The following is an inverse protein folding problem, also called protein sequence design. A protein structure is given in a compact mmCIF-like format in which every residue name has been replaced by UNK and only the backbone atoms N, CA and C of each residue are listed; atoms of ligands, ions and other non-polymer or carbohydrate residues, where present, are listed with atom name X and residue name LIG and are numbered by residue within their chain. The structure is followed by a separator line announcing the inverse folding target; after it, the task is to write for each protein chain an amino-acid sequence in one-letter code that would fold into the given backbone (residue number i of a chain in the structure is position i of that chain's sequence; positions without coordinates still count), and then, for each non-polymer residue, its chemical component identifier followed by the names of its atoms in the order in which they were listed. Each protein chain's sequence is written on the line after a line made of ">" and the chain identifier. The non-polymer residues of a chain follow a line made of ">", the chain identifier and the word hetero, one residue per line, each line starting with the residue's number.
data_IF_616355808857
#
_entry.id   IF_616355808857
#
_cell.length_a   1.000
_cell.length_b   1.000
_cell.length_c   1.000
_cell.angle_alpha   90.00
_cell.angle_beta   90.00
_cell.angle_gamma   90.00
#
_symmetry.space_group_name_H-M   'P 1'
#
loop_
_entity.id
_entity.type
_entity.pdbx_description
1 polymer ?
#
# COMPACT_ATOMS: atom_id res chain seq x y z
N UNK A 1 18.56 -18.42 3.80
CA UNK A 1 18.22 -16.81 3.56
C UNK A 1 16.47 -17.14 2.35
N UNK A 2 16.94 -17.79 1.10
CA UNK A 2 15.92 -17.50 0.60
C UNK A 2 14.72 -18.85 0.96
N UNK A 3 15.56 -20.05 1.72
CA UNK A 3 14.17 -20.69 2.26
C UNK A 3 13.82 -20.32 3.55
N UNK A 4 14.23 -19.32 4.16
CA UNK A 4 13.48 -18.89 4.94
C UNK A 4 12.31 -17.44 4.76
N UNK A 5 13.12 -16.99 3.42
CA UNK A 5 11.27 -15.82 2.18
C UNK A 5 10.28 -16.58 2.23
N UNK A 6 11.10 -18.07 1.61
CA UNK A 6 9.60 -18.91 0.95
C UNK A 6 8.89 -19.46 2.22
N UNK A 7 9.28 -19.56 3.32
CA UNK A 7 8.36 -20.37 4.82
C UNK A 7 8.07 -18.92 5.17
N UNK A 8 8.76 -18.21 5.26
CA UNK A 8 7.70 -16.52 6.28
C UNK A 8 6.47 -16.50 4.60
N UNK A 9 7.04 -16.41 3.82
CA UNK A 9 5.77 -16.44 2.89
C UNK A 9 4.36 -17.19 3.05
N UNK A 10 4.65 -18.36 3.55
CA UNK A 10 4.24 -19.45 3.49
C UNK A 10 2.62 -19.11 4.60
N UNK A 11 3.67 -18.76 5.79
CA UNK A 11 2.63 -18.37 7.19
C UNK A 11 1.98 -16.87 6.70
N UNK A 12 2.57 -16.00 6.23
CA UNK A 12 1.84 -15.07 5.93
C UNK A 12 0.74 -15.21 5.17
N UNK A 13 0.53 -16.09 4.13
CA UNK A 13 -0.19 -16.35 3.53
C UNK A 13 -1.36 -17.32 4.25
N UNK A 14 -0.91 -18.08 5.47
CA UNK A 14 -1.82 -18.53 6.41
C UNK A 14 -2.12 -17.59 7.25
N UNK A 15 -1.49 -16.54 8.13
CA UNK A 15 -1.79 -15.39 8.62
C UNK A 15 -3.24 -15.21 7.84
N UNK A 16 -2.44 -14.70 6.78
CA UNK A 16 -3.87 -13.96 6.33
C UNK A 16 -5.27 -14.31 5.99
N UNK A 17 -5.47 -16.17 6.01
CA UNK A 17 -6.28 -16.68 5.81
C UNK A 17 -7.24 -16.39 6.77
N UNK A 18 -6.76 -15.73 8.48
CA UNK A 18 -7.52 -16.33 9.48
C UNK A 18 -8.38 -14.94 9.76
N UNK A 19 -9.33 -15.35 10.06
CA UNK A 19 -10.56 -14.88 10.11
C UNK A 19 -10.19 -13.07 10.33
N UNK A 20 -9.77 -12.89 11.30
CA UNK A 20 -9.07 -11.25 12.16
C UNK A 20 -8.54 -11.10 10.90
N UNK A 21 -7.83 -11.67 10.44
CA UNK A 21 -7.08 -10.54 9.11
C UNK A 21 -7.70 -10.34 8.25
N UNK A 22 -8.80 -11.42 7.35
CA UNK A 22 -9.77 -11.00 6.39
C UNK A 22 -10.63 -9.52 6.81
N UNK A 23 -10.92 -9.56 7.84
CA UNK A 23 -11.64 -8.64 8.71
C UNK A 23 -11.15 -7.36 8.71
N UNK A 24 -9.69 -7.79 8.77
CA UNK A 24 -8.90 -6.15 9.17
C UNK A 24 -8.36 -5.66 7.62
N UNK A 25 -9.27 -7.11 6.47
CA UNK A 25 -8.98 -5.98 4.79
C UNK A 25 -10.27 -5.09 4.49
N UNK A 26 -11.38 -5.38 4.97
CA UNK A 26 -12.73 -5.63 5.12
C UNK A 26 -12.94 -4.11 5.71
N UNK A 27 -12.44 -4.29 7.02
CA UNK A 27 -12.67 -2.71 7.99
C UNK A 27 -12.34 -1.61 7.43
N UNK A 28 -11.16 -1.56 7.17
CA UNK A 28 -10.44 -0.06 6.43
C UNK A 28 -11.18 0.02 5.32
N UNK A 29 -11.88 -0.73 4.48
CA UNK A 29 -12.76 -0.71 3.13
C UNK A 29 -13.68 0.07 3.59
N UNK A 30 -14.46 -0.42 4.25
CA UNK A 30 -15.82 -0.02 4.74
C UNK A 30 -15.77 1.23 5.26
N UNK A 31 -15.01 1.03 6.38
CA UNK A 31 -14.56 2.89 7.00
C UNK A 31 -14.42 3.79 6.03
N UNK A 32 -13.69 3.60 5.07
CA UNK A 32 -13.04 4.61 3.40
C UNK A 32 -14.61 4.56 3.04
N UNK A 33 -15.16 4.16 2.70
CA UNK A 33 -16.71 3.81 1.87
C UNK A 33 -17.51 4.35 2.44
N UNK A 34 -17.75 4.64 3.96
CA UNK A 34 -18.66 5.19 4.54
C UNK A 34 -18.31 6.33 4.69
N UNK A 35 -16.66 6.85 5.18
CA UNK A 35 -16.34 7.90 5.10
C UNK A 35 -16.91 9.40 3.64
N UNK A 36 -16.38 8.16 2.52
CA UNK A 36 -16.31 9.21 1.36
C UNK A 36 -17.76 9.00 0.96
N UNK A 37 -19.05 7.90 0.91
CA UNK A 37 -20.07 8.22 0.86
C UNK A 37 -20.77 9.22 1.86
N UNK A 38 -20.77 9.58 2.72
CA UNK A 38 -20.97 10.45 3.80
C UNK A 38 -20.32 12.22 3.40
N UNK A 39 -19.31 12.28 2.95
CA UNK A 39 -18.24 13.19 1.95
C UNK A 39 -19.58 13.42 1.14
N UNK A 40 -19.64 12.09 -0.14
CA UNK A 40 -20.19 13.06 -1.15
C UNK A 40 -21.29 13.32 -1.10
N UNK A 41 -22.38 12.47 -0.11
CA UNK A 41 -23.62 12.96 0.05
C UNK A 41 -23.62 14.62 0.19
N UNK A 42 -22.82 14.71 1.33
CA UNK A 42 -23.28 16.16 1.98
C UNK A 42 -22.55 17.19 0.97
N UNK A 43 -21.09 16.86 0.14
CA UNK A 43 -20.71 17.43 -0.26
C UNK A 43 -20.60 17.79 -2.09
N UNK A 44 -20.56 16.54 -2.35
CA UNK A 44 -20.93 16.40 -3.63
C UNK A 44 -21.71 17.81 -4.74
N UNK A 45 -23.10 18.37 -4.47
CA UNK A 45 -23.47 18.97 -5.38
C UNK A 45 -22.73 20.17 -4.74
N UNK A 46 -22.50 20.92 -3.34
CA UNK A 46 -22.11 22.20 -3.16
C UNK A 46 -20.32 22.25 -3.97
N UNK A 47 -19.71 21.12 -3.99
CA UNK A 47 -18.73 20.87 -5.43
C UNK A 47 -18.97 21.46 -6.56
N UNK A 48 -20.07 20.58 -6.42
CA UNK A 48 -20.54 20.58 -8.24
C UNK A 48 -20.61 22.41 -8.42
N UNK A 49 -21.32 22.58 -7.88
CA UNK A 49 -21.78 24.42 -7.73
C UNK A 49 -21.00 24.92 -7.87
N UNK A 50 -19.43 24.93 -6.92
CA UNK A 50 -18.29 25.43 -6.76
C UNK A 50 -17.19 25.56 -7.99
N UNK A 51 -17.54 24.11 -8.47
CA UNK A 51 -16.62 24.17 -9.78
C UNK A 51 -17.56 24.64 -10.77
N UNK A 52 -18.89 24.31 -11.37
CA UNK A 52 -19.55 25.54 -12.29
C UNK A 52 -19.39 26.80 -11.94
N UNK A 53 -19.30 27.04 -10.73
CA UNK A 53 -19.01 28.98 -10.69
C UNK A 53 -17.77 29.42 -11.05
N UNK A 54 -16.34 28.37 -10.52
CA UNK A 54 -15.51 29.04 -10.86
C UNK A 54 -14.55 28.67 -12.26
N UNK A 55 -15.35 27.38 -12.28
CA UNK A 55 -14.43 27.23 -14.14
C UNK A 55 -15.77 27.43 -15.00
N UNK A 56 -16.61 27.48 -14.88
CA UNK A 56 -18.04 27.98 -15.89
C UNK A 56 -18.15 29.31 -15.93
N UNK A 57 -18.11 30.26 -14.95
CA UNK A 57 -18.79 31.02 -15.08
C UNK A 57 -17.55 32.26 -15.15
N UNK A 58 -16.83 32.01 -14.68
CA UNK A 58 -15.42 32.40 -14.40
C UNK A 58 -14.65 32.84 -15.56
N UNK A 59 -14.86 31.91 -16.96
CA UNK A 59 -14.30 32.64 -18.43
C UNK A 59 -12.74 31.92 -18.20
N UNK A 60 -12.09 30.99 -17.06
CA UNK A 60 -11.19 30.29 -17.18
C UNK A 60 -10.93 29.39 -18.19
N UNK A 61 -12.30 28.53 -18.34
CA UNK A 61 -12.22 28.17 -19.77
C UNK A 61 -13.37 28.65 -20.96
N UNK A 62 -13.33 30.07 -20.55
CA UNK A 62 -14.90 30.27 -21.79
C UNK A 62 -14.24 30.34 -23.00
N UNK A 63 -12.94 30.33 -23.48
CA UNK A 63 -12.05 30.35 -24.72
C UNK A 63 -12.09 28.93 -25.50
N UNK A 64 -11.73 28.09 -24.06
CA UNK A 64 -11.57 26.67 -24.84
C UNK A 64 -13.20 26.22 -24.60
N UNK A 65 -13.97 26.80 -23.55
CA UNK A 65 -15.57 26.55 -23.86
C UNK A 65 -16.42 26.40 -25.58
N UNK A 66 -15.45 27.97 -25.31
CA UNK A 66 -16.34 28.48 -26.88
C UNK A 66 -15.88 28.03 -28.33
N UNK A 67 -14.70 27.11 -28.10
CA UNK A 67 -13.93 26.25 -29.13
C UNK A 67 -14.46 25.07 -29.43
N UNK A 68 -14.76 24.54 -28.19
CA UNK A 68 -15.35 23.21 -27.56
C UNK A 68 -17.18 23.14 -28.46
N UNK A 69 -17.61 24.12 -28.17
CA UNK A 69 -19.11 24.53 -28.77
C UNK A 69 -18.86 24.30 -30.17
N UNK A 70 -17.64 25.50 -30.99
CA UNK A 70 -17.92 25.80 -32.52
C UNK A 70 -17.32 23.95 -32.93
N UNK A 71 -16.61 23.63 -32.25
CA UNK A 71 -16.32 22.21 -32.52
C UNK A 71 -17.85 21.30 -32.47
N UNK A 72 -18.56 21.79 -32.08
CA UNK A 72 -19.78 20.45 -31.82
C UNK A 72 -19.75 19.92 -30.75
N UNK A 73 -18.72 20.00 -29.66
CA UNK A 73 -18.46 19.39 -28.63
C UNK A 73 -18.84 20.16 -27.02
N UNK A 74 -20.13 20.85 -27.63
CA UNK A 74 -20.79 20.95 -26.40
C UNK A 74 -20.97 20.73 -25.32
N UNK A 75 -21.60 19.26 -25.84
CA UNK A 75 -21.88 18.33 -24.49
C UNK A 75 -21.09 17.69 -23.54
N UNK A 76 -19.08 17.55 -24.39
CA UNK A 76 -18.52 17.11 -23.65
C UNK A 76 -18.22 18.26 -22.59
N UNK A 77 -18.77 19.54 -22.48
CA UNK A 77 -18.34 20.56 -20.77
C UNK A 77 -19.61 20.33 -19.84
N UNK A 78 -20.56 19.26 -20.46
CA UNK A 78 -21.24 18.69 -19.40
C UNK A 78 -20.85 17.37 -18.52
N UNK A 79 -19.67 16.49 -19.18
CA UNK A 79 -18.78 15.40 -18.62
C UNK A 79 -17.62 15.90 -18.13
N UNK A 80 -17.06 17.12 -19.23
CA UNK A 80 -15.73 17.52 -18.36
C UNK A 80 -15.28 17.74 -16.93
N UNK A 81 -16.79 18.22 -16.10
CA UNK A 81 -16.76 19.20 -14.56
C UNK A 81 -16.86 17.54 -13.73
N UNK A 82 -17.91 16.34 -13.67
CA UNK A 82 -17.80 15.34 -13.24
C UNK A 82 -16.52 14.20 -13.58
N UNK A 83 -15.88 14.60 -14.82
CA UNK A 83 -14.92 13.78 -14.71
C UNK A 83 -13.15 13.90 -14.29
N UNK A 84 -13.36 15.89 -14.20
CA UNK A 84 -12.42 16.41 -13.32
C UNK A 84 -12.33 16.16 -11.83
N UNK A 85 -13.25 16.10 -11.51
CA UNK A 85 -14.12 16.03 -10.04
C UNK A 85 -13.86 14.48 -9.47
N UNK A 86 -13.78 13.59 -10.52
CA UNK A 86 -13.37 12.12 -10.69
C UNK A 86 -11.66 11.77 -10.43
N UNK A 87 -11.55 11.97 -11.16
CA UNK A 87 -9.77 12.46 -11.44
C UNK A 87 -9.00 12.87 -9.79
N UNK A 88 -9.81 13.75 -9.21
CA UNK A 88 -9.15 14.66 -8.01
C UNK A 88 -9.92 13.33 -6.70
N UNK A 89 -11.02 13.45 -6.81
CA UNK A 89 -11.46 13.03 -5.67
C UNK A 89 -10.86 10.83 -5.67
N UNK A 90 -10.62 10.39 -6.67
CA UNK A 90 -10.01 9.10 -6.78
C UNK A 90 -8.72 8.88 -5.97
N UNK A 91 -8.08 9.48 -6.42
CA UNK A 91 -6.39 9.56 -5.47
C UNK A 91 -6.84 9.46 -4.17
N UNK A 92 -7.72 10.72 -3.93
CA UNK A 92 -7.33 11.08 -2.37
C UNK A 92 -8.55 9.96 -1.64
N UNK A 93 -9.27 9.23 -2.64
CA UNK A 93 -10.20 8.08 -1.65
C UNK A 93 -9.08 7.00 -1.88
N UNK A 94 -8.30 6.74 -2.67
CA UNK A 94 -7.38 5.55 -2.41
C UNK A 94 -6.23 6.02 -1.27
N UNK A 95 -5.55 7.05 -1.01
CA UNK A 95 -4.66 8.23 -0.08
C UNK A 95 -5.45 7.56 0.89
N UNK A 96 -6.40 7.81 1.33
CA UNK A 96 -7.35 8.35 2.53
C UNK A 96 -7.49 6.49 3.12
N UNK A 97 -7.88 5.51 2.05
CA UNK A 97 -8.22 3.83 2.26
C UNK A 97 -6.74 3.38 3.05
N UNK A 98 -6.02 3.69 1.96
CA UNK A 98 -4.06 3.36 2.44
C UNK A 98 -3.99 4.03 3.99
N UNK A 99 -4.36 5.22 3.84
CA UNK A 99 -3.78 6.25 5.48
C UNK A 99 -4.93 5.06 6.68
N UNK A 100 -6.13 4.43 5.93
CA UNK A 100 -6.55 3.96 7.01
C UNK A 100 -6.25 2.18 7.43
N UNK A 101 -5.76 1.66 6.24
CA UNK A 101 -5.20 0.65 6.09
C UNK A 101 -3.71 0.55 7.73
N UNK A 102 -2.64 1.95 6.87
CA UNK A 102 -1.39 2.02 7.77
C UNK A 102 -1.77 2.22 9.19
N UNK A 103 -2.91 3.19 9.50
CA UNK A 103 -3.17 3.09 10.92
C UNK A 103 -3.53 1.89 11.83
N UNK A 104 -4.66 1.42 10.89
CA UNK A 104 -5.34 0.37 11.64
C UNK A 104 -4.66 -0.88 11.60
N UNK A 105 -4.17 -1.75 10.34
CA UNK A 105 -3.69 -2.92 9.96
C UNK A 105 -2.60 -3.37 10.64
N UNK A 106 -1.35 -2.15 10.41
CA UNK A 106 -0.23 -2.32 11.02
C UNK A 106 -0.30 -2.76 12.56
N UNK A 107 -0.70 -1.53 13.40
CA UNK A 107 -0.23 -2.40 14.60
C UNK A 107 -1.48 -3.60 14.93
N UNK A 108 -2.22 -3.83 14.73
CA UNK A 108 -3.22 -5.16 14.42
C UNK A 108 -2.56 -6.08 13.96
N UNK A 109 -1.85 -6.64 12.69
CA UNK A 109 -0.90 -7.12 12.39
C UNK A 109 0.33 -7.67 13.23
N UNK A 110 0.83 -6.64 13.66
CA UNK A 110 2.53 -6.94 14.83
C UNK A 110 1.59 -7.39 15.95
N UNK A 111 0.90 -7.12 16.79
CA UNK A 111 0.08 -7.44 17.48
C UNK A 111 -0.11 -9.08 17.48
N UNK A 112 -1.06 -9.25 16.17
CA UNK A 112 -1.24 -10.41 16.13
C UNK A 112 -0.23 -11.70 16.01
N UNK A 113 0.56 -11.07 15.17
CA UNK A 113 1.66 -12.15 14.95
C UNK A 113 2.44 -12.14 16.08
N UNK A 114 2.95 -11.03 16.64
CA UNK A 114 3.81 -10.68 17.95
C UNK A 114 3.62 -11.76 19.28
N UNK A 115 2.40 -11.68 19.40
CA UNK A 115 1.37 -12.68 20.89
C UNK A 115 0.89 -13.61 19.80
N UNK A 116 1.22 -14.46 18.91
CA UNK A 116 0.83 -15.57 18.67
C UNK A 116 2.17 -16.61 18.24
N UNK A 117 2.95 -16.04 17.59
CA UNK A 117 3.69 -16.90 17.21
C UNK A 117 5.25 -16.45 17.98
N UNK A 118 5.37 -15.19 18.24
CA UNK A 118 6.25 -14.91 19.35
C UNK A 118 6.42 -14.33 20.18
N UNK A 119 5.15 -14.96 21.38
CA UNK A 119 5.06 -14.66 22.48
C UNK A 119 6.36 -14.31 23.24
N UNK A 120 7.04 -15.56 23.42
CA UNK A 120 8.22 -15.17 24.04
C UNK A 120 9.43 -14.16 24.24
N UNK A 121 9.42 -13.16 22.86
CA UNK A 121 10.23 -12.60 22.40
C UNK A 121 9.95 -11.56 23.29
N UNK A 122 10.97 -10.60 23.58
CA UNK A 122 11.21 -9.54 24.63
C UNK A 122 10.68 -8.58 23.92
N UNK A 123 9.89 -7.69 23.84
CA UNK A 123 9.63 -6.19 23.31
C UNK A 123 10.75 -5.61 24.05
N UNK A 124 12.10 -5.11 22.94
CA UNK A 124 12.38 -3.69 23.63
C UNK A 124 11.94 -2.04 23.10
N UNK A 125 10.62 -2.04 22.61
CA UNK A 125 10.03 -0.91 22.16
C UNK A 125 10.87 0.52 21.53
N UNK A 126 12.29 -0.32 20.50
CA UNK A 126 13.18 0.61 20.11
C UNK A 126 12.78 1.59 18.76
N UNK A 127 11.60 1.28 18.27
CA UNK A 127 10.97 2.06 17.58
C UNK A 127 10.12 3.07 18.05
N UNK A 128 9.64 4.07 17.51
CA UNK A 128 8.75 5.38 17.74
C UNK A 128 7.50 5.67 16.73
N UNK A 129 6.34 6.40 17.00
CA UNK A 129 5.80 6.68 15.97
C UNK A 129 6.07 7.43 15.12
N UNK A 130 6.48 9.17 15.62
CA UNK A 130 7.54 9.73 14.88
C UNK A 130 9.06 9.13 13.99
N UNK A 131 9.58 8.29 14.43
CA UNK A 131 10.73 7.76 13.81
C UNK A 131 10.00 6.54 12.89
N UNK A 132 8.96 5.82 12.92
CA UNK A 132 8.24 5.43 11.28
C UNK A 132 7.79 6.48 10.58
N UNK A 133 7.22 7.69 11.39
CA UNK A 133 7.13 9.06 10.02
C UNK A 133 8.19 9.59 9.65
N UNK A 134 9.26 9.61 10.33
CA UNK A 134 10.45 10.29 9.83
C UNK A 134 11.10 9.04 8.42
N UNK A 135 11.14 7.81 8.61
CA UNK A 135 11.93 7.15 8.20
C UNK A 135 10.85 7.09 6.80
N UNK A 136 9.36 6.82 7.07
CA UNK A 136 8.39 6.76 6.02
C UNK A 136 9.08 8.31 4.68
N UNK A 137 9.24 9.21 5.51
CA UNK A 137 8.96 10.52 4.68
C UNK A 137 10.70 10.67 4.08
N UNK A 138 11.34 10.35 4.63
CA UNK A 138 12.91 10.54 4.23
C UNK A 138 12.79 9.23 3.15
N UNK A 139 12.40 7.72 3.15
CA UNK A 139 12.71 7.01 2.58
C UNK A 139 11.70 7.55 0.99
N UNK A 140 10.39 7.98 1.26
CA UNK A 140 9.51 8.39 0.52
C UNK A 140 10.72 9.63 -0.60
N UNK A 141 11.10 10.50 0.09
CA UNK A 141 12.03 11.29 -0.66
C UNK A 141 13.07 11.03 -1.38
N UNK A 142 13.53 10.11 -1.10
CA UNK A 142 14.74 9.36 -1.56
C UNK A 142 14.30 8.51 -2.92
N UNK A 143 13.12 8.15 -2.81
CA UNK A 143 12.19 6.90 -3.73
C UNK A 143 12.00 8.28 -4.50
N UNK A 144 11.52 9.18 -4.59
CA UNK A 144 10.99 10.25 -5.53
C UNK A 144 11.96 10.85 -6.17
N UNK A 145 13.41 11.40 -5.70
CA UNK A 145 14.25 11.50 -6.42
C UNK A 145 15.00 10.30 -7.39
N UNK A 146 15.22 9.10 -6.44
CA UNK A 146 15.86 7.76 -7.22
C UNK A 146 14.31 7.64 -8.64
N UNK A 147 13.34 7.58 -8.54
CA UNK A 147 12.36 7.37 -9.47
C UNK A 147 12.70 8.71 -10.44
N UNK A 148 12.80 9.92 -9.96
CA UNK A 148 13.06 10.87 -11.19
C UNK A 148 14.04 10.93 -12.06
N UNK A 149 14.91 9.92 -11.11
CA UNK A 149 15.91 9.46 -11.77
C UNK A 149 16.44 8.77 -12.96
N UNK A 150 15.35 8.20 -13.03
CA UNK A 150 14.99 6.52 -13.74
C UNK A 150 14.07 6.67 -14.43
N UNK A 151 13.12 7.72 -14.53
CA UNK A 151 12.17 8.13 -15.81
C UNK A 151 13.03 7.72 -17.26
N UNK A 152 14.03 8.57 -17.89
CA UNK A 152 14.55 8.76 -18.84
C UNK A 152 14.56 6.86 -18.66
N UNK A 153 14.87 5.88 -18.11
CA UNK A 153 14.67 4.17 -18.32
C UNK A 153 13.63 4.17 -18.78
N UNK A 154 12.08 4.34 -18.84
CA UNK A 154 10.98 4.46 -19.32
C UNK A 154 11.07 4.09 -20.74
N UNK A 155 11.68 4.97 -21.46
CA UNK A 155 11.93 4.84 -22.74
C UNK A 155 11.92 3.46 -23.33
N UNK A 156 12.63 2.45 -21.93
CA UNK A 156 13.21 1.27 -22.72
C UNK A 156 12.53 0.17 -22.08
N UNK A 157 11.07 -0.21 -21.82
CA UNK A 157 10.13 -1.25 -21.17
C UNK A 157 10.36 -2.06 -20.55
N UNK A 158 12.09 -3.14 -20.97
CA UNK A 158 12.34 -4.37 -20.29
C UNK A 158 12.64 -3.69 -19.39
N UNK A 159 13.97 -2.54 -19.24
CA UNK A 159 14.42 -1.99 -17.87
C UNK A 159 13.25 -1.57 -16.74
N UNK A 160 12.29 -0.85 -17.17
CA UNK A 160 11.27 -0.41 -16.53
C UNK A 160 10.78 -1.65 -15.58
N UNK A 161 10.51 -2.82 -16.37
CA UNK A 161 9.81 -3.74 -15.78
C UNK A 161 10.51 -4.33 -14.66
N UNK A 162 12.14 -3.92 -14.84
CA UNK A 162 12.96 -4.28 -13.34
C UNK A 162 13.17 -3.14 -12.15
N UNK A 163 13.32 -2.34 -12.86
CA UNK A 163 13.33 -1.41 -12.09
C UNK A 163 12.94 -0.54 -10.78
N UNK A 164 11.68 -0.57 -11.68
CA UNK A 164 10.28 0.05 -10.94
C UNK A 164 9.88 -1.06 -9.60
N UNK A 165 9.95 -2.55 -9.66
CA UNK A 165 9.63 -3.31 -8.70
C UNK A 165 10.80 -3.29 -7.79
N UNK A 166 11.75 -2.73 -8.14
CA UNK A 166 13.18 -3.02 -7.09
C UNK A 166 12.99 -1.85 -6.57
N UNK A 167 12.82 -0.12 -6.84
CA UNK A 167 12.48 0.82 -6.34
C UNK A 167 11.34 0.79 -5.20
N UNK A 168 10.26 0.43 -5.43
CA UNK A 168 9.03 0.03 -4.80
C UNK A 168 9.33 -1.05 -3.81
N UNK A 169 10.15 -1.69 -4.15
CA UNK A 169 10.53 -2.78 -3.37
C UNK A 169 11.40 -2.27 -1.83
N UNK A 170 12.21 -1.60 -2.19
CA UNK A 170 13.08 -0.63 -1.49
C UNK A 170 12.72 0.35 -0.69
N UNK A 171 11.55 1.14 -1.23
CA UNK A 171 10.78 1.80 -0.52
C UNK A 171 9.39 0.79 0.63
N UNK A 172 9.10 0.15 0.24
CA UNK A 172 8.27 -0.73 0.65
C UNK A 172 9.45 -1.67 1.87
N UNK A 173 10.37 -2.03 1.70
CA UNK A 173 11.39 -2.76 2.88
C UNK A 173 11.79 -1.84 3.96
N UNK A 174 12.06 -0.17 3.52
CA UNK A 174 12.18 0.26 4.33
C UNK A 174 11.44 1.22 5.75
N UNK A 175 9.95 1.04 5.05
CA UNK A 175 9.06 1.28 5.90
C UNK A 175 8.30 0.36 7.00
N UNK A 176 8.49 -1.15 6.27
CA UNK A 176 7.51 -2.02 6.29
C UNK A 176 8.12 -2.74 7.66
N UNK A 177 9.51 -3.02 7.43
CA UNK A 177 11.19 -3.49 8.21
C UNK A 177 10.52 -2.88 9.59
N UNK A 178 10.83 -1.44 9.39
CA UNK A 178 11.07 -0.41 10.37
C UNK A 178 9.72 -0.63 11.29
N UNK A 179 8.44 -0.72 10.82
CA UNK A 179 7.41 -0.74 11.62
C UNK A 179 7.04 -2.33 12.25
N UNK A 180 7.73 -3.58 11.49
CA UNK A 180 7.52 -4.82 12.07
C UNK A 180 8.73 -4.98 13.26
N UNK A 181 9.46 -4.41 13.32
CA UNK A 181 10.55 -4.35 14.38
C UNK A 181 10.59 -3.54 15.24
N UNK A 182 9.55 -2.03 15.40
CA UNK A 182 9.54 -1.26 16.20
C UNK A 182 9.11 -1.38 17.37
N UNK A 183 8.44 -2.63 18.06
CA UNK A 183 7.70 -2.78 19.31
C UNK A 183 9.14 -4.26 19.52
N UNK A 184 9.61 -4.61 19.32
CA UNK A 184 10.43 -6.05 19.31
C UNK A 184 11.77 -5.76 19.40
N UNK A 185 12.13 -4.93 18.51
CA UNK A 185 14.14 -4.89 18.73
C UNK A 185 14.45 -3.74 19.26
N UNK A 186 15.68 -3.42 19.41
CA UNK A 186 16.61 -2.18 19.94
C UNK A 186 16.94 -1.86 18.27
N UNK A 187 17.16 -0.21 18.72
CA UNK A 187 17.79 0.60 17.38
C UNK A 187 19.02 -0.30 17.12
N UNK A 188 19.62 -0.88 17.93
CA UNK A 188 21.11 -1.88 17.73
C UNK A 188 20.21 -2.77 16.48
N UNK A 189 19.71 -3.48 17.33
CA UNK A 189 19.30 -5.16 16.51
C UNK A 189 18.47 -4.49 15.24
N UNK A 190 17.94 -3.36 15.09
CA UNK A 190 17.09 -3.59 13.96
C UNK A 190 18.41 -2.93 12.63
N UNK A 191 19.08 -1.87 13.17
CA UNK A 191 20.25 -1.79 11.87
C UNK A 191 21.09 -2.90 11.65
N UNK A 192 21.33 -3.88 12.67
CA UNK A 192 21.84 -5.25 11.93
C UNK A 192 21.14 -5.66 11.03
N UNK A 193 19.75 -5.89 11.69
CA UNK A 193 18.83 -6.59 10.48
C UNK A 193 19.08 -5.67 9.40
N UNK A 194 18.39 -4.70 9.11
CA UNK A 194 18.70 -4.33 7.73
C UNK A 194 19.75 -4.23 7.43
N UNK A 195 21.00 -4.40 7.75
CA UNK A 195 22.39 -4.45 7.22
C UNK A 195 22.59 -5.65 6.57
N UNK A 196 22.22 -6.96 7.58
CA UNK A 196 22.37 -8.10 6.94
C UNK A 196 21.62 -8.66 6.09
N UNK A 197 20.37 -8.55 6.54
CA UNK A 197 18.89 -8.84 6.08
C UNK A 197 18.46 -8.30 4.80
N UNK A 198 19.89 -7.55 4.17
CA UNK A 198 19.10 -6.14 2.91
C UNK A 198 18.68 -7.09 1.86
N UNK A 199 19.24 -8.12 1.32
CA UNK A 199 19.05 -8.51 0.00
C UNK A 199 17.29 -9.42 -0.05
N UNK A 200 17.60 -10.57 1.15
CA UNK A 200 15.97 -11.02 1.49
C UNK A 200 14.82 -9.89 1.72
N UNK A 201 14.67 -9.03 2.54
CA UNK A 201 14.01 -7.84 2.46
C UNK A 201 13.50 -6.93 1.24
N UNK A 202 14.93 -7.16 0.75
CA UNK A 202 14.56 -5.82 -0.76
C UNK A 202 13.73 -6.95 -1.93
N UNK A 203 14.07 -8.54 -1.79
CA UNK A 203 13.42 -9.92 -2.86
C UNK A 203 11.55 -9.29 -2.07
N UNK A 204 11.40 -9.51 -0.47
CA UNK A 204 10.41 -9.49 -0.42
C UNK A 204 9.27 -8.05 -0.89
N UNK A 205 10.01 -6.78 -0.45
CA UNK A 205 9.73 -5.72 -0.95
C UNK A 205 9.42 -5.59 -2.40
N UNK A 206 10.25 -6.37 -3.04
CA UNK A 206 10.31 -6.29 -4.76
C UNK A 206 9.03 -7.15 -5.14
N UNK A 207 9.10 -8.35 -4.75
CA UNK A 207 8.04 -9.27 -4.80
C UNK A 207 6.28 -8.46 -4.27
N UNK A 208 6.82 -7.90 -3.49
CA UNK A 208 5.27 -7.26 -2.82
C UNK A 208 4.78 -6.39 -3.74
N UNK A 209 5.80 -5.31 -4.08
CA UNK A 209 5.80 -3.59 -4.66
C UNK A 209 5.39 -4.61 -6.19
N UNK A 210 5.58 -5.82 -7.14
CA UNK A 210 4.95 -6.04 -8.45
C UNK A 210 3.79 -6.45 -8.11
N UNK A 211 3.29 -7.33 -6.89
CA UNK A 211 2.02 -7.42 -6.14
C UNK A 211 0.98 -6.30 -6.29
N UNK A 212 1.41 -5.45 -6.08
CA UNK A 212 0.81 -3.68 -5.75
C UNK A 212 0.42 -3.47 -6.86
N UNK A 213 1.08 -4.54 -8.59
CA UNK A 213 0.39 -3.78 -9.51
C UNK A 213 -0.85 -4.68 -10.12
N UNK A 214 -1.42 -5.71 -9.61
CA UNK A 214 -2.46 -6.48 -9.66
C UNK A 214 -3.44 -6.03 -9.63
N UNK A 215 -4.03 -4.67 -8.84
CA UNK A 215 -5.12 -3.70 -9.25
C UNK A 215 -4.94 -3.42 -10.66
N UNK A 216 -4.14 -3.03 -11.08
CA UNK A 216 -4.01 -2.19 -12.36
C UNK A 216 -4.69 -3.32 -13.37
N UNK A 217 -4.65 -4.17 -13.30
CA UNK A 217 -4.89 -5.53 -14.60
C UNK A 217 -6.46 -5.29 -14.32
N UNK A 218 -6.83 -5.34 -13.57
CA UNK A 218 -8.58 -4.89 -13.07
C UNK A 218 -8.69 -3.76 -14.20
N UNK A 219 -8.22 -2.49 -14.15
CA UNK A 219 -8.29 -1.29 -14.35
C UNK A 219 -8.24 -1.38 -16.19
N UNK A 220 -7.49 -2.50 -16.88
CA UNK A 220 -7.25 -2.45 -18.00
C UNK A 220 -8.62 -3.57 -18.39
N UNK A 221 -8.95 -4.42 -17.56
CA UNK A 221 -10.61 -5.28 -18.22
C UNK A 221 -11.50 -4.09 -18.21
N UNK A 222 -11.63 -3.32 -16.88
CA UNK A 222 -12.57 -2.66 -17.08
C UNK A 222 -12.69 -1.46 -17.87
N UNK A 223 -11.92 -0.84 -18.49
CA UNK A 223 -11.90 0.35 -19.32
C UNK A 223 -12.80 0.19 -20.68
N UNK A 224 -13.41 -1.07 -20.89
CA UNK A 224 -14.91 -1.68 -21.80
C UNK A 224 -15.78 -1.21 -21.11
N UNK A 225 -16.02 -1.32 -19.66
CA UNK A 225 -17.72 -1.50 -18.91
C UNK A 225 -17.76 -0.17 -17.94
N UNK A 226 -18.27 0.89 -18.40
CA UNK A 226 -18.45 2.18 -17.78
C UNK A 226 -19.74 1.93 -16.53
N UNK A 227 -19.80 0.61 -17.10
CA UNK A 227 -21.80 0.14 -16.50
C UNK A 227 -20.80 -0.51 -14.49
N UNK A 228 -19.49 -0.51 -14.81
CA UNK A 228 -19.52 -1.57 -13.67
C UNK A 228 -17.71 -1.16 -13.47
N UNK A 229 -17.53 0.33 -13.72
CA UNK A 229 -16.66 0.74 -12.77
C UNK A 229 -16.73 1.00 -11.78
N UNK A 230 -17.85 1.26 -11.18
CA UNK A 230 -18.19 1.25 -9.57
C UNK A 230 -17.57 0.47 -8.80
N UNK A 231 -18.10 -1.07 -9.56
CA UNK A 231 -17.91 -2.44 -8.64
C UNK A 231 -16.21 -2.83 -8.75
N UNK A 232 -15.60 -2.36 -10.10
CA UNK A 232 -13.88 -2.39 -10.53
C UNK A 232 -13.55 -1.55 -9.55
N UNK A 233 -13.60 -0.53 -8.62
CA UNK A 233 -12.76 0.69 -8.42
C UNK A 233 -12.71 0.10 -7.34
N UNK A 234 -14.30 -0.32 -6.71
CA UNK A 234 -14.40 -1.30 -4.75
C UNK A 234 -13.57 -2.68 -4.67
N UNK A 235 -13.51 -3.34 -5.90
CA UNK A 235 -12.75 -4.34 -6.02
C UNK A 235 -10.67 -4.07 -6.39
N UNK A 236 -10.85 -3.36 -6.88
CA UNK A 236 -8.98 -2.48 -6.66
C UNK A 236 -8.96 -2.18 -5.27
N UNK A 237 -9.56 -1.55 -4.99
CA UNK A 237 -9.23 -1.05 -3.78
C UNK A 237 -9.30 -2.05 -2.62
N UNK A 238 -10.05 -3.31 -2.62
CA UNK A 238 -9.81 -4.04 -1.58
C UNK A 238 -8.96 -4.73 -1.83
N UNK A 239 -8.62 -5.19 -3.21
CA UNK A 239 -7.76 -6.06 -3.68
C UNK A 239 -5.56 -5.18 -3.22
N UNK A 240 -6.16 -3.72 -3.29
CA UNK A 240 -4.72 -3.01 -3.07
C UNK A 240 -4.59 -3.09 -1.03
N UNK A 241 -6.03 -3.41 -0.57
CA UNK A 241 -5.52 -3.53 1.25
C UNK A 241 -5.38 -5.03 1.36
N UNK A 242 -5.64 -5.96 0.42
CA UNK A 242 -5.51 -7.21 0.58
C UNK A 242 -3.74 -7.40 0.97
N UNK A 243 -3.22 -7.16 -0.69
CA UNK A 243 -2.11 -7.04 -0.72
C UNK A 243 -1.29 -5.83 0.04
N UNK A 244 -2.00 -5.20 0.70
CA UNK A 244 -0.69 -4.27 1.75
C UNK A 244 -0.93 -5.31 3.02
N UNK A 245 -1.86 -5.82 3.46
CA UNK A 245 -2.43 -6.50 4.60
C UNK A 245 -1.16 -7.80 4.87
N UNK A 246 -0.97 -7.85 3.28
CA UNK A 246 -0.09 -9.92 3.14
C UNK A 246 1.17 -9.36 3.36
N UNK A 247 1.71 -8.05 2.56
CA UNK A 247 2.86 -7.76 2.62
C UNK A 247 3.26 -7.10 4.25
N UNK A 248 2.56 -6.54 5.24
CA UNK A 248 2.80 -6.30 6.43
C UNK A 248 3.05 -7.50 7.14
N UNK A 249 2.13 -8.84 7.12
CA UNK A 249 2.16 -9.94 7.37
C UNK A 249 3.80 -10.38 6.99
N UNK A 250 3.97 -10.33 6.02
CA UNK A 250 5.10 -11.12 5.58
C UNK A 250 6.39 -10.35 5.70
N UNK A 251 6.41 -9.19 6.17
CA UNK A 251 7.90 -8.56 6.94
C UNK A 251 7.76 -8.93 8.16
N UNK A 252 6.81 -8.67 9.11
CA UNK A 252 6.59 -9.11 10.36
C UNK A 252 7.18 -10.42 10.33
N UNK A 253 6.63 -11.75 9.93
CA UNK A 253 7.22 -12.90 10.54
C UNK A 253 8.37 -13.12 9.56
N UNK A 254 9.06 -12.45 8.76
CA UNK A 254 10.14 -12.43 8.33
C UNK A 254 11.12 -11.79 8.88
N UNK A 255 10.94 -10.59 9.53
CA UNK A 255 11.68 -9.61 10.26
C UNK A 255 11.64 -10.53 11.88
N UNK A 256 10.56 -11.01 12.40
CA UNK A 256 10.78 -11.39 13.72
C UNK A 256 11.59 -12.82 14.08
N UNK A 257 11.55 -13.80 12.78
CA UNK A 257 12.45 -14.66 12.45
C UNK A 257 14.09 -14.29 12.80
N UNK A 258 14.11 -13.46 11.82
CA UNK A 258 15.64 -12.69 11.96
C UNK A 258 15.73 -12.24 12.96
N UNK A 259 15.17 -11.39 13.97
CA UNK A 259 15.33 -11.10 15.19
C UNK A 259 15.37 -12.36 16.06
N UNK A 260 14.29 -13.20 16.15
CA UNK A 260 14.59 -14.64 17.01
C UNK A 260 16.16 -15.26 16.80
N UNK A 261 16.27 -14.83 15.61
CA UNK A 261 17.98 -16.04 14.97
C UNK A 261 19.12 -14.87 15.73
N UNK A 262 18.96 -13.33 15.41
CA UNK A 262 19.72 -12.30 15.82
C UNK A 262 19.82 -12.95 17.71
N UNK A 263 19.30 -12.92 18.21
CA UNK A 263 19.03 -13.28 19.96
C UNK A 263 19.22 -15.05 19.96
N UNK A 264 19.85 -15.67 19.07
CA UNK A 264 19.85 -16.96 19.50
C UNK A 264 18.86 -17.86 19.99
N UNK A 265 17.52 -17.44 19.87
CA UNK A 265 16.28 -18.19 19.93
C UNK A 265 15.53 -18.91 18.94
N UNK A 266 15.97 -20.15 18.86
CA UNK A 266 14.97 -20.97 18.48
C UNK A 266 13.87 -20.56 17.46
N UNK A 267 13.16 -20.70 16.30
CA UNK A 267 11.93 -20.11 15.63
C UNK A 267 10.98 -20.53 16.27
N UNK A 268 10.40 -20.00 16.90
CA UNK A 268 9.40 -20.29 17.83
C UNK A 268 8.11 -20.94 16.74
N UNK A 269 8.09 -20.59 15.77
CA UNK A 269 7.35 -20.67 14.67
C UNK A 269 7.17 -21.80 13.57
N UNK A 270 8.67 -22.32 13.81
CA UNK A 270 9.04 -23.45 13.15
C UNK A 270 8.16 -24.71 13.50
N UNK A 271 7.42 -25.42 12.73
CA UNK A 271 7.02 -26.62 12.66
C UNK A 271 7.81 -27.73 14.09
N UNK A 272 7.52 -28.21 14.69
CA UNK A 272 8.08 -29.20 15.70
C UNK A 272 8.82 -30.33 14.73
N UNK A 273 9.38 -29.92 13.99
CA UNK A 273 10.25 -31.06 12.48
C UNK A 273 10.56 -32.13 14.17
N UNK A 274 10.69 -32.54 14.97
CA UNK A 274 11.30 -33.06 15.96
C UNK A 274 10.44 -34.24 15.92
N UNK A 275 9.18 -34.82 15.58
CA UNK A 275 8.09 -35.53 15.64
C UNK A 275 8.24 -36.50 14.34
N UNK A 276 8.88 -36.65 13.64
CA UNK A 276 8.78 -37.33 12.50
C UNK A 276 10.37 -37.75 12.27
N UNK A 277 10.88 -38.89 13.31
CA UNK A 277 11.68 -39.98 13.42
C UNK A 277 11.64 -41.15 14.25
#
# INVERSE_FOLDING_TARGET
>A
MIRNVLVTFGRALLSQLHFRMLMLTVLPFVASVALWGLLLWLGLQPMIDWLHATFADNGGFGAAGAILVAVGLGAFKAVLVPLIAMWVLLPLMILTALVFVGVLAMPAIVRHVGNREYADLERRRGGTLLGSLWIATWSFVLFALAWLVTLPLSLFPPLTFIVQPVLWGWLTYHVMAYDALSEHASREEWRTIMREHRWPLLLIGSLTGAMGAAPTLLWLGGALSVIFFPLLAAGAIWLYVLVFVFTGLWFEHYCLQALAGLRGIPDPAAPALKDIN
#
